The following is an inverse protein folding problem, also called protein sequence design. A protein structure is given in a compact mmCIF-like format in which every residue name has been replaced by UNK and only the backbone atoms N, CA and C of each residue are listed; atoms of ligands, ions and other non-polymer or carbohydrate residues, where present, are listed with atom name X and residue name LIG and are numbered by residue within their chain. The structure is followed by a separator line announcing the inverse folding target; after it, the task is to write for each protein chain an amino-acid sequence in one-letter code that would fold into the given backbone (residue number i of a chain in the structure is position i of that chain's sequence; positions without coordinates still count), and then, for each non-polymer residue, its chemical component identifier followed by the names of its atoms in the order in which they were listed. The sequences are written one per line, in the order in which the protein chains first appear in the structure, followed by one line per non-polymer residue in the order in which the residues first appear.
data_IF_597900429564
#
_entry.id   IF_597900429564
#
_cell.length_a   1.000
_cell.length_b   1.000
_cell.length_c   1.000
_cell.angle_alpha   90.00
_cell.angle_beta   90.00
_cell.angle_gamma   90.00
#
_symmetry.space_group_name_H-M   'P 1'
#
loop_
_entity.id
_entity.type
_entity.pdbx_description
1 polymer ?
#
# COMPACT_ATOMS: atom_id res chain seq x y z
N UNK A 1 7.14 -16.22 -4.63
CA UNK A 1 7.30 -15.18 -5.45
C UNK A 1 6.54 -13.75 -4.37
N UNK A 2 6.69 -12.63 -3.97
CA UNK A 2 6.35 -11.85 -3.28
C UNK A 2 6.00 -10.66 -4.44
N UNK A 3 4.73 -10.11 -4.53
CA UNK A 3 4.55 -9.10 -5.67
C UNK A 3 4.03 -8.02 -4.61
N UNK A 4 4.81 -6.68 -4.78
CA UNK A 4 4.39 -5.50 -3.92
C UNK A 4 3.10 -4.25 -4.65
N UNK A 5 2.18 -4.84 -2.96
CA UNK A 5 0.49 -4.16 -3.61
C UNK A 5 0.91 -2.68 -2.87
N UNK A 6 0.28 -1.08 -3.97
CA UNK A 6 0.17 0.09 -3.03
C UNK A 6 -0.57 -0.27 -1.82
N UNK A 7 0.21 0.79 -0.73
CA UNK A 7 -0.56 0.82 0.65
C UNK A 7 -2.23 1.22 0.56
N UNK A 8 -2.52 2.55 -0.53
CA UNK A 8 -3.99 2.11 -0.61
C UNK A 8 -4.57 0.75 -0.94
N UNK A 9 -4.42 0.04 -2.19
CA UNK A 9 -4.82 -1.13 -1.83
C UNK A 9 -4.72 -2.62 -1.13
N UNK A 10 -3.62 -2.15 -0.12
CA UNK A 10 -2.98 -2.84 0.58
C UNK A 10 -3.43 -2.86 2.05
N UNK A 11 -4.72 -3.74 2.53
CA UNK A 11 -5.31 -3.70 3.97
C UNK A 11 -4.87 -3.39 4.66
N UNK A 12 -3.19 -4.31 4.87
CA UNK A 12 -2.50 -4.34 5.83
C UNK A 12 -2.19 -3.10 6.53
N UNK A 13 -2.36 -1.99 5.67
CA UNK A 13 -1.21 0.05 5.43
C UNK A 13 -2.96 0.41 5.84
N UNK A 14 -3.53 0.45 5.64
CA UNK A 14 -4.94 1.18 6.37
C UNK A 14 -5.20 0.52 7.29
N UNK A 15 -4.61 -0.25 8.27
CA UNK A 15 -4.62 -0.59 9.71
C UNK A 15 -3.34 -0.29 10.35
N UNK A 16 -2.28 -0.01 9.92
CA UNK A 16 -1.33 0.52 10.39
C UNK A 16 -1.49 2.26 10.38
N UNK A 17 -2.03 2.82 9.22
CA UNK A 17 -2.06 4.24 9.40
C UNK A 17 -3.28 4.86 10.06
N UNK A 18 -4.08 3.95 11.56
CA UNK A 18 -4.78 4.85 12.36
C UNK A 18 -5.97 5.05 10.94
N UNK A 19 -6.67 4.01 10.32
CA UNK A 19 -7.94 3.90 9.64
C UNK A 19 -8.95 4.25 10.65
N UNK A 20 -10.17 4.45 10.84
CA UNK A 20 -11.41 4.58 11.49
C UNK A 20 -11.86 3.15 11.38
N UNK A 21 -13.01 2.69 12.26
CA UNK A 21 -13.69 1.52 12.03
C UNK A 21 -14.51 1.57 10.45
N UNK A 22 -14.73 2.92 10.92
CA UNK A 22 -16.12 3.27 10.04
C UNK A 22 -15.27 3.45 8.48
N UNK A 23 -14.25 3.58 8.24
CA UNK A 23 -14.11 3.63 6.95
C UNK A 23 -13.26 2.36 6.76
N UNK A 24 -13.05 1.47 7.45
CA UNK A 24 -12.51 0.15 7.09
C UNK A 24 -13.57 -0.68 6.70
N UNK A 25 -15.08 -0.48 7.47
CA UNK A 25 -16.10 -1.43 7.51
C UNK A 25 -16.62 -0.56 5.97
N UNK A 26 -16.61 0.43 5.46
CA UNK A 26 -17.03 1.03 4.14
C UNK A 26 -16.08 0.17 3.29
N UNK A 27 -14.45 -0.02 3.59
CA UNK A 27 -14.06 -0.93 2.20
C UNK A 27 -14.38 -2.07 2.10
N UNK A 28 -13.99 -2.52 0.76
CA UNK A 28 -13.94 -4.28 1.51
C UNK A 28 -12.02 -4.66 1.09
N UNK A 29 -11.67 -4.20 2.04
CA UNK A 29 -10.29 -4.37 2.39
C UNK A 29 -9.50 -5.91 2.28
N UNK A 30 -10.43 -7.03 2.69
CA UNK A 30 -10.08 -8.55 2.60
C UNK A 30 -10.07 -8.96 1.51
N UNK A 31 -10.58 -7.98 0.40
CA UNK A 31 -11.19 -8.57 -1.30
C UNK A 31 -9.62 -8.65 -1.94
N UNK A 32 -8.39 -8.00 -1.26
CA UNK A 32 -7.38 -7.25 -2.19
C UNK A 32 -7.66 -6.74 -3.38
N UNK A 33 -6.38 -6.52 -4.02
CA UNK A 33 -6.99 -5.62 -5.72
C UNK A 33 -7.35 -6.85 -7.03
N UNK A 34 -8.40 -6.69 -7.50
CA UNK A 34 -8.91 -7.69 -8.59
C UNK A 34 -7.99 -8.54 -8.99
N UNK A 35 -7.00 -8.23 -9.79
CA UNK A 35 -6.04 -9.22 -10.18
C UNK A 35 -5.07 -10.02 -9.45
N UNK A 36 -5.54 -10.24 -8.43
CA UNK A 36 -5.39 -10.88 -7.07
C UNK A 36 -6.29 -12.66 -7.71
N UNK A 37 -6.99 -12.26 -7.98
CA UNK A 37 -8.26 -12.67 -8.23
C UNK A 37 -8.44 -13.75 -9.21
N UNK A 38 -7.15 -13.08 -10.26
CA UNK A 38 -7.37 -13.65 -11.70
C UNK A 38 -6.09 -14.43 -11.94
N UNK A 39 -5.73 -14.90 -12.97
CA UNK A 39 -4.63 -16.25 -13.15
C UNK A 39 -3.10 -15.27 -12.59
N UNK A 40 -2.10 -15.81 -12.82
CA UNK A 40 -1.16 -15.60 -12.42
C UNK A 40 -0.64 -14.79 -13.41
N UNK A 41 -1.13 -15.08 -14.82
CA UNK A 41 -0.47 -14.45 -16.52
C UNK A 41 -0.84 -13.19 -16.27
N UNK A 42 -1.96 -12.98 -15.23
CA UNK A 42 -2.56 -11.77 -15.13
C UNK A 42 -2.93 -10.47 -13.94
N UNK A 43 -1.66 -10.99 -13.27
CA UNK A 43 -0.80 -10.85 -12.02
C UNK A 43 -0.33 -9.44 -12.72
N UNK A 44 -0.93 -8.09 -12.27
CA UNK A 44 -0.01 -6.83 -12.97
C UNK A 44 1.21 -7.10 -12.43
N UNK A 45 2.10 -6.62 -14.01
CA UNK A 45 3.61 -6.78 -13.62
C UNK A 45 3.96 -5.01 -13.70
N UNK A 46 3.05 -4.56 -13.00
CA UNK A 46 2.43 -3.22 -12.18
C UNK A 46 4.17 -2.95 -11.44
N UNK A 47 4.88 -2.22 -12.70
CA UNK A 47 6.54 -1.57 -12.10
C UNK A 47 5.51 -0.41 -10.75
N UNK A 48 6.36 -0.73 -9.87
CA UNK A 48 6.01 -0.27 -8.47
C UNK A 48 5.74 1.50 -8.69
N UNK A 49 4.56 2.03 -8.56
CA UNK A 49 4.04 3.40 -8.36
C UNK A 49 4.85 4.11 -7.34
N UNK A 50 6.16 4.53 -7.64
CA UNK A 50 6.93 4.52 -6.40
C UNK A 50 6.16 6.46 -6.21
N UNK A 51 4.69 6.43 -5.18
CA UNK A 51 4.77 7.89 -4.47
C UNK A 51 5.52 8.46 -4.11
N UNK A 52 6.44 9.09 -4.64
CA UNK A 52 7.26 10.49 -4.53
C UNK A 52 7.09 11.10 -2.54
N UNK A 53 5.52 11.18 -2.48
CA UNK A 53 5.22 11.76 -1.20
C UNK A 53 5.66 11.21 -0.17
N UNK A 54 5.27 9.93 -0.50
CA UNK A 54 5.35 8.93 0.90
C UNK A 54 6.85 8.45 1.22
N UNK A 55 7.73 7.93 0.13
CA UNK A 55 9.02 8.59 0.18
C UNK A 55 9.33 9.50 0.60
N UNK A 56 9.11 10.28 0.64
CA UNK A 56 9.32 11.55 1.41
C UNK A 56 9.05 11.70 3.25
N UNK A 57 8.47 11.21 3.08
CA UNK A 57 7.69 10.72 4.97
C UNK A 57 8.48 10.07 5.49
N UNK A 58 9.12 8.76 4.84
CA UNK A 58 10.30 8.03 5.27
C UNK A 58 11.47 8.59 5.31
N UNK A 59 11.64 9.70 4.66
CA UNK A 59 13.16 10.19 4.93
C UNK A 59 13.55 10.08 6.34
N UNK A 60 13.95 9.77 7.08
CA UNK A 60 14.79 10.11 8.60
C UNK A 60 15.48 12.19 8.63
N UNK A 61 14.33 12.59 8.79
CA UNK A 61 15.22 14.06 8.53
C UNK A 61 16.03 13.90 9.29
N UNK A 62 17.30 13.87 9.09
CA UNK A 62 18.89 14.00 9.26
C UNK A 62 19.45 15.51 10.08
N UNK A 63 19.09 15.76 11.54
CA UNK A 63 19.09 16.83 12.25
C UNK A 63 20.60 16.52 11.69
N UNK A 64 21.18 17.26 10.92
CA UNK A 64 22.49 17.90 10.97
C UNK A 64 22.56 19.00 11.87
N UNK A 65 22.76 18.48 12.81
CA UNK A 65 23.64 19.32 13.88
C UNK A 65 25.35 19.18 14.32
N UNK A 66 25.97 20.10 13.31
CA UNK A 66 27.06 20.91 13.66
C UNK A 66 27.29 21.75 13.00
#
# INVERSE_FOLDING_TARGET
MWYHVAGEKNPADLTSRECSVQKLKKTRWWEGPDWLRQEEMYWYHASPTVDASEVNQELKKTAITK
#
